data_IF_777025441058
#
_entry.id   IF_777025441058
#
_cell.length_a   1.000
_cell.length_b   1.000
_cell.length_c   1.000
_cell.angle_alpha   90.00
_cell.angle_beta   90.00
_cell.angle_gamma   90.00
#
_symmetry.space_group_name_H-M   'P 1'
#
loop_
_entity.id
_entity.type
_entity.pdbx_description
1 polymer ?
#
# COMPACT_ATOMS: atom_id res chain seq x y z
N UNK A 1 -50.84 -20.56 -30.35
CA UNK A 1 -51.12 -19.69 -31.38
C UNK A 1 -49.53 -19.01 -31.60
N UNK A 2 -48.77 -18.45 -32.62
CA UNK A 2 -47.77 -17.80 -33.18
C UNK A 2 -47.78 -16.85 -33.33
N UNK A 3 -46.52 -15.75 -32.50
CA UNK A 3 -46.81 -14.10 -32.24
C UNK A 3 -45.30 -14.20 -33.17
N UNK A 4 -45.78 -13.23 -33.98
CA UNK A 4 -44.23 -12.88 -35.01
C UNK A 4 -44.25 -11.14 -34.76
N UNK A 5 -42.87 -11.31 -34.06
CA UNK A 5 -42.92 -9.61 -34.20
C UNK A 5 -42.18 -9.30 -35.34
N UNK A 6 -42.51 -8.10 -36.00
CA UNK A 6 -41.97 -7.53 -37.14
C UNK A 6 -41.45 -6.00 -36.72
N UNK A 7 -40.17 -5.94 -37.32
CA UNK A 7 -39.84 -4.51 -38.15
C UNK A 7 -39.85 -3.10 -36.84
N UNK A 8 -38.65 -2.53 -36.26
CA UNK A 8 -37.60 -1.33 -37.52
C UNK A 8 -36.55 -1.10 -37.18
N UNK A 9 -35.91 -1.47 -38.09
CA UNK A 9 -34.42 -1.05 -37.66
C UNK A 9 -34.59 0.59 -38.80
N UNK A 10 -33.61 1.74 -37.99
CA UNK A 10 -33.60 2.84 -38.89
C UNK A 10 -32.29 2.55 -38.89
N UNK A 11 -31.71 3.37 -40.29
CA UNK A 11 -30.56 3.60 -40.34
C UNK A 11 -30.32 5.26 -40.53
N UNK A 12 -29.33 5.36 -39.65
CA UNK A 12 -29.08 6.83 -39.46
C UNK A 12 -27.83 7.09 -40.79
N UNK A 13 -27.62 7.56 -41.63
CA UNK A 13 -26.85 7.91 -42.27
C UNK A 13 -26.58 9.22 -42.03
N UNK A 14 -25.16 9.72 -41.45
CA UNK A 14 -24.80 10.74 -41.56
C UNK A 14 -23.33 10.81 -42.74
N UNK A 15 -24.07 11.99 -43.20
CA UNK A 15 -23.06 12.02 -44.60
C UNK A 15 -21.59 13.29 -44.26
N UNK A 16 -20.97 12.61 -44.85
CA UNK A 16 -19.42 13.48 -45.13
C UNK A 16 -19.47 14.51 -46.17
N UNK A 17 -19.24 15.23 -45.27
CA UNK A 17 -18.53 16.56 -46.02
C UNK A 17 -17.19 16.81 -45.80
N UNK A 18 -16.50 16.83 -47.39
CA UNK A 18 -15.29 17.23 -47.42
C UNK A 18 -15.47 18.45 -47.51
N UNK A 19 -14.44 19.55 -46.87
CA UNK A 19 -14.02 20.93 -47.00
C UNK A 19 -12.21 20.62 -47.62
N UNK A 20 -12.91 21.88 -48.91
CA UNK A 20 -11.47 22.04 -49.71
C UNK A 20 -10.65 22.99 -49.02
N UNK A 21 -9.05 22.18 -49.02
CA UNK A 21 -8.03 22.95 -49.20
C UNK A 21 -7.79 24.62 -50.07
N UNK A 22 -7.27 25.33 -49.53
CA UNK A 22 -6.62 26.58 -49.98
C UNK A 22 -5.16 27.24 -49.75
N UNK A 23 -4.18 27.30 -50.48
CA UNK A 23 -2.91 27.58 -49.87
C UNK A 23 -2.61 28.97 -49.23
N UNK A 24 -1.80 28.83 -48.51
CA UNK A 24 -0.66 29.87 -48.33
C UNK A 24 -0.44 31.03 -48.38
N UNK A 25 0.12 32.19 -47.41
CA UNK A 25 1.22 32.80 -48.03
C UNK A 25 2.36 32.49 -45.97
N UNK A 26 3.67 32.39 -45.82
CA UNK A 26 4.45 31.75 -45.17
C UNK A 26 4.66 33.74 -44.37
N UNK A 27 5.03 33.70 -43.31
CA UNK A 27 5.96 34.32 -42.69
C UNK A 27 6.21 34.48 -41.45
N UNK A 28 7.23 34.05 -41.04
CA UNK A 28 8.08 33.91 -39.67
C UNK A 28 8.11 34.89 -38.72
N UNK A 29 7.53 34.16 -37.46
CA UNK A 29 7.42 35.04 -36.32
C UNK A 29 7.93 33.48 -35.40
N UNK A 30 9.28 33.15 -35.60
CA UNK A 30 9.75 32.53 -33.94
C UNK A 30 10.03 33.55 -32.61
N UNK A 31 8.45 32.48 -32.19
CA UNK A 31 8.56 33.24 -30.14
C UNK A 31 9.36 31.97 -29.97
N UNK A 32 10.43 33.05 -29.44
CA UNK A 32 11.99 32.38 -28.43
C UNK A 32 10.74 31.07 -27.09
N UNK A 33 10.44 30.24 -27.54
CA UNK A 33 10.08 29.34 -26.27
C UNK A 33 10.61 29.74 -25.03
N UNK A 34 9.87 30.48 -24.21
CA UNK A 34 10.70 31.09 -22.61
C UNK A 34 10.19 29.62 -22.29
N UNK A 35 10.72 27.92 -22.25
CA UNK A 35 10.94 27.21 -21.23
C UNK A 35 11.57 27.69 -20.07
N UNK A 36 10.31 28.68 -19.31
CA UNK A 36 10.49 28.48 -18.25
C UNK A 36 10.79 26.29 -17.54
N UNK A 37 11.84 25.88 -17.58
CA UNK A 37 12.51 24.71 -16.54
C UNK A 37 11.81 25.39 -15.16
N UNK A 38 10.87 24.83 -14.70
CA UNK A 38 10.47 24.64 -13.46
C UNK A 38 11.40 23.67 -13.43
N UNK A 39 12.75 23.94 -12.45
CA UNK A 39 12.90 22.21 -12.00
C UNK A 39 11.89 21.65 -10.93
N UNK A 40 11.15 21.02 -11.49
CA UNK A 40 10.24 20.27 -11.02
C UNK A 40 11.26 19.08 -9.76
N UNK A 41 11.25 19.49 -8.72
CA UNK A 41 11.72 18.79 -7.27
C UNK A 41 11.83 17.63 -7.61
N UNK A 42 13.47 17.36 -7.59
CA UNK A 42 12.94 16.14 -7.59
C UNK A 42 12.80 15.15 -6.50
N UNK A 43 11.84 14.47 -6.26
CA UNK A 43 11.26 13.26 -5.69
C UNK A 43 12.74 12.30 -5.41
N UNK A 44 13.03 12.21 -3.98
CA UNK A 44 14.21 11.15 -3.77
C UNK A 44 12.73 10.46 -2.56
N UNK A 45 13.70 9.04 -2.65
CA UNK A 45 13.09 7.88 -1.64
C UNK A 45 13.54 8.05 -0.27
N UNK A 46 12.43 8.35 0.33
CA UNK A 46 12.77 8.67 2.44
C UNK A 46 12.05 7.24 2.72
N UNK A 47 12.79 6.33 3.23
CA UNK A 47 12.56 4.54 3.46
C UNK A 47 11.88 5.04 4.87
N UNK A 48 12.07 5.98 5.70
CA UNK A 48 11.75 6.85 6.67
C UNK A 48 10.38 7.33 6.82
N UNK A 49 9.89 7.47 5.71
CA UNK A 49 8.64 8.27 5.51
C UNK A 49 7.42 7.39 4.64
N UNK A 50 7.95 6.53 4.80
CA UNK A 50 7.16 5.25 4.05
C UNK A 50 6.64 4.23 4.97
N UNK A 51 5.30 3.79 4.64
CA UNK A 51 4.82 2.57 5.66
C UNK A 51 4.00 1.61 4.56
N UNK A 52 4.08 0.14 5.13
CA UNK A 52 3.53 -0.86 4.59
C UNK A 52 1.86 -0.42 4.89
N UNK A 53 0.62 -0.76 3.88
CA UNK A 53 -0.51 -0.27 4.44
C UNK A 53 -1.08 -1.71 3.82
N UNK A 54 -2.12 -2.23 5.02
CA UNK A 54 -2.20 -3.40 4.89
C UNK A 54 -3.82 -3.57 5.54
N UNK A 55 -4.93 -4.70 5.11
CA UNK A 55 -6.30 -4.74 5.35
C UNK A 55 -6.46 -5.41 6.46
N UNK A 56 -6.81 -5.05 7.66
CA UNK A 56 -6.58 -5.98 8.84
C UNK A 56 -8.02 -6.64 9.20
N UNK A 57 -9.04 -6.11 8.21
CA UNK A 57 -10.27 -6.40 8.70
C UNK A 57 -11.71 -6.36 7.49
N UNK A 58 -12.48 -6.77 7.17
CA UNK A 58 -12.84 -6.77 5.95
C UNK A 58 -13.37 -4.66 5.51
N UNK A 59 -13.20 -3.99 6.80
CA UNK A 59 -13.34 -2.47 6.43
C UNK A 59 -12.40 -1.53 6.80
N UNK A 60 -11.09 -2.58 7.81
CA UNK A 60 -10.41 -1.63 8.50
C UNK A 60 -8.92 -1.86 7.72
N UNK A 61 -8.32 -0.61 7.32
CA UNK A 61 -6.71 -0.64 6.39
C UNK A 61 -5.97 0.00 7.77
N UNK A 62 -4.79 -0.43 7.54
CA UNK A 62 -4.10 0.27 8.43
C UNK A 62 -2.48 0.40 8.19
N UNK A 63 -1.97 1.37 8.93
CA UNK A 63 -0.41 1.21 8.79
C UNK A 63 -0.08 0.64 10.12
N UNK A 64 0.71 -0.65 9.48
CA UNK A 64 1.20 -1.39 11.14
C UNK A 64 2.99 -1.19 11.71
N UNK A 65 2.86 -1.00 12.41
CA UNK A 65 4.10 -0.61 13.54
C UNK A 65 4.61 -1.45 14.08
N UNK A 66 5.49 -2.59 13.44
CA UNK A 66 6.04 -3.63 14.50
C UNK A 66 6.94 -2.97 16.09
N UNK A 67 5.80 -3.40 17.50
CA UNK A 67 6.89 -3.54 18.49
C UNK A 67 7.20 -4.39 18.62
N UNK A 68 8.58 -4.52 19.67
CA UNK A 68 9.08 -5.44 20.25
C UNK A 68 9.54 -5.18 22.10
N UNK A 69 9.33 -6.00 22.67
CA UNK A 69 9.77 -5.97 24.30
C UNK A 69 11.40 -6.45 24.27
N UNK A 70 12.04 -5.48 25.03
CA UNK A 70 13.43 -5.49 25.35
C UNK A 70 14.08 -5.11 23.81
N UNK A 71 13.49 -5.01 22.79
CA UNK A 71 14.32 -3.81 21.33
C UNK A 71 14.02 -2.79 21.49
N UNK A 72 15.39 -1.67 21.42
CA UNK A 72 15.30 -0.09 21.58
C UNK A 72 15.38 0.27 20.44
N UNK A 73 15.95 -0.64 19.14
CA UNK A 73 15.93 -0.29 17.83
C UNK A 73 14.92 -0.11 17.18
N UNK A 74 13.70 -0.73 17.69
CA UNK A 74 12.58 -0.67 16.66
C UNK A 74 11.57 0.72 17.38
N UNK A 75 11.14 0.89 16.35
CA UNK A 75 10.76 2.52 16.74
C UNK A 75 8.88 1.92 17.37
N UNK A 76 9.15 3.07 18.26
CA UNK A 76 8.15 3.17 19.37
C UNK A 76 8.21 1.86 20.76
N UNK A 77 8.88 0.76 20.11
CA UNK A 77 8.64 -0.53 21.28
C UNK A 77 9.20 -0.24 22.77
N UNK A 78 10.11 0.71 23.25
CA UNK A 78 10.00 1.45 24.56
C UNK A 78 9.05 2.03 25.09
N UNK A 79 8.07 3.07 24.15
CA UNK A 79 7.47 3.69 24.62
C UNK A 79 6.11 2.57 25.01
N UNK A 80 5.80 1.74 23.61
CA UNK A 80 5.35 0.88 23.95
C UNK A 80 5.13 -0.48 25.31
N UNK A 81 6.24 -0.77 25.31
CA UNK A 81 6.63 -1.30 26.67
C UNK A 81 6.35 -0.88 27.93
N UNK A 82 6.50 0.97 28.29
CA UNK A 82 6.40 1.77 28.92
C UNK A 82 5.38 1.80 29.27
N UNK A 83 4.08 1.65 28.17
CA UNK A 83 2.35 1.92 28.73
C UNK A 83 2.14 0.23 28.89
N UNK A 84 2.64 -0.82 28.54
CA UNK A 84 1.88 -2.11 28.80
C UNK A 84 2.47 -1.99 30.43
N UNK A 85 3.44 -1.82 30.50
CA UNK A 85 3.81 -2.52 31.80
C UNK A 85 3.38 -1.19 33.59
N UNK A 86 3.29 -0.65 33.00
CA UNK A 86 2.67 0.76 33.68
C UNK A 86 1.11 0.93 33.50
N UNK A 87 0.90 0.88 33.04
CA UNK A 87 -0.52 1.16 32.17
C UNK A 87 -1.43 0.35 32.06
N UNK A 88 -1.03 -1.24 32.35
CA UNK A 88 -2.01 -2.25 32.83
C UNK A 88 -2.47 -3.04 31.50
N UNK A 89 -1.77 -3.39 30.20
CA UNK A 89 -2.05 -4.46 30.07
C UNK A 89 -1.80 -6.00 30.85
N UNK A 90 -2.33 -6.23 31.45
CA UNK A 90 -2.29 -7.68 32.45
C UNK A 90 -2.46 -8.82 32.05
N UNK A 91 -2.84 -9.50 31.00
CA UNK A 91 -3.16 -10.33 30.85
C UNK A 91 -1.93 -11.46 30.92
N UNK A 92 -0.85 -10.91 29.86
CA UNK A 92 0.50 -11.40 29.75
C UNK A 92 1.18 -11.64 31.57
N UNK A 93 0.55 -11.19 32.23
CA UNK A 93 0.65 -11.54 33.26
C UNK A 93 -0.65 -11.32 34.47
N UNK A 94 -1.55 -12.44 34.33
CA UNK A 94 -2.36 -12.40 34.95
C UNK A 94 -3.03 -11.46 35.96
N UNK A 95 -3.30 -10.08 35.38
CA UNK A 95 -4.27 -9.08 36.07
C UNK A 95 -5.50 -8.57 34.52
N UNK A 96 -6.89 -8.26 35.17
CA UNK A 96 -7.73 -7.77 34.46
C UNK A 96 -7.75 -6.63 33.78
N UNK A 97 -8.22 -6.45 32.15
CA UNK A 97 -7.90 -5.75 31.55
C UNK A 97 -9.35 -4.35 31.76
N UNK A 98 -8.91 -3.06 32.82
CA UNK A 98 -9.49 -2.65 32.94
C UNK A 98 -9.75 -1.13 31.13
N UNK A 99 -10.89 -0.89 30.78
CA UNK A 99 -11.24 -0.29 29.47
C UNK A 99 -10.87 -0.25 28.61
N UNK A 100 -9.93 -2.09 28.69
CA UNK A 100 -9.80 -2.59 27.02
C UNK A 100 -11.29 -3.29 26.36
N UNK A 101 -11.37 -3.08 25.00
CA UNK A 101 -12.20 -3.12 24.34
C UNK A 101 -11.90 -4.17 23.09
N UNK A 102 -11.88 -5.35 22.56
CA UNK A 102 -11.92 -6.45 21.80
C UNK A 102 -12.29 -5.48 20.39
N UNK A 103 -11.64 -5.12 19.39
CA UNK A 103 -11.82 -4.35 18.19
C UNK A 103 -11.88 -5.15 16.98
N UNK A 104 -11.54 -6.59 16.85
CA UNK A 104 -11.49 -7.46 16.45
C UNK A 104 -11.26 -8.58 16.52
N UNK A 105 -11.66 -10.04 16.70
CA UNK A 105 -11.46 -10.91 16.92
C UNK A 105 -11.49 -12.46 16.08
N UNK A 106 -11.63 -11.52 14.93
CA UNK A 106 -12.25 -12.50 13.93
C UNK A 106 -10.57 -13.25 12.22
N UNK A 107 -10.38 -12.06 12.79
CA UNK A 107 -9.61 -11.98 11.17
C UNK A 107 -7.71 -12.48 11.78
N UNK A 108 -7.23 -12.29 10.95
CA UNK A 108 -5.84 -13.44 11.29
C UNK A 108 -5.41 -12.96 13.19
N UNK A 109 -5.38 -11.79 13.56
CA UNK A 109 -5.20 -11.71 14.77
C UNK A 109 -6.44 -11.07 15.32
N UNK A 110 -6.64 -10.68 17.06
CA UNK A 110 -7.33 -10.06 17.85
C UNK A 110 -6.53 -9.04 17.79
N UNK A 111 -7.35 -7.83 17.48
CA UNK A 111 -7.23 -6.40 17.49
C UNK A 111 -7.83 -5.80 18.76
N UNK A 112 -7.07 -4.66 20.00
CA UNK A 112 -7.69 -3.97 21.15
C UNK A 112 -7.48 -2.75 20.93
N UNK A 113 -8.52 -2.30 20.99
CA UNK A 113 -9.23 -0.82 21.45
C UNK A 113 -8.55 -0.72 23.20
N UNK A 114 -8.04 1.12 23.35
CA UNK A 114 -8.35 1.26 24.77
C UNK A 114 -8.19 2.63 23.99
N UNK A 115 -9.11 3.88 24.87
CA UNK A 115 -8.99 5.29 24.28
C UNK A 115 -6.91 6.05 25.12
N UNK A 116 -7.37 5.67 26.11
CA UNK A 116 -5.62 6.39 26.21
C UNK A 116 -4.78 6.03 25.77
N UNK A 117 -4.61 4.17 25.23
CA UNK A 117 -3.83 4.08 24.26
C UNK A 117 -3.63 4.96 22.60
N UNK A 118 -5.01 4.76 22.53
CA UNK A 118 -5.16 5.94 21.20
C UNK A 118 -4.39 6.86 21.69
N UNK A 119 -4.64 8.00 22.44
CA UNK A 119 -4.94 9.18 22.69
C UNK A 119 -2.72 9.65 22.68
N UNK A 120 -2.46 8.39 23.02
CA UNK A 120 -1.25 8.20 23.31
C UNK A 120 -0.22 8.40 21.91
N UNK A 121 -0.77 7.39 21.43
CA UNK A 121 0.50 6.62 19.93
C UNK A 121 -0.03 7.34 18.94
N UNK A 122 -1.67 7.73 19.03
CA UNK A 122 -1.66 8.70 17.67
C UNK A 122 -0.95 9.73 17.62
N UNK A 123 -0.22 10.91 18.34
CA UNK A 123 0.58 11.80 18.79
C UNK A 123 1.97 11.13 18.07
N UNK A 124 2.63 9.95 17.81
CA UNK A 124 3.83 9.53 17.24
C UNK A 124 3.50 9.64 15.92
N UNK A 125 2.44 9.87 15.19
CA UNK A 125 2.12 9.77 14.02
C UNK A 125 1.87 11.17 13.17
N UNK A 126 1.73 11.31 11.79
CA UNK A 126 1.45 12.98 11.61
C UNK A 126 -0.45 12.33 11.31
N UNK A 127 -0.63 13.85 11.08
CA UNK A 127 -2.46 13.55 11.09
C UNK A 127 -2.81 12.76 9.70
N UNK A 128 -1.85 13.35 8.35
CA UNK A 128 -2.39 12.53 7.39
C UNK A 128 -1.16 12.14 6.21
N UNK A 129 -1.25 11.34 5.86
CA UNK A 129 -0.41 10.58 4.86
C UNK A 129 -1.16 10.75 3.51
N UNK A 130 -0.01 10.44 2.51
CA UNK A 130 -0.64 10.15 0.89
C UNK A 130 -1.08 8.48 1.12
N UNK A 131 -1.87 7.55 0.58
CA UNK A 131 -2.00 6.55 0.46
C UNK A 131 -2.60 6.15 -0.57
N UNK A 132 -1.51 5.62 -0.57
CA UNK A 132 -1.31 4.84 -3.21
C UNK A 132 -1.97 3.37 -2.57
N UNK A 133 -2.59 3.50 -4.04
CA UNK A 133 -3.31 1.69 -3.88
C UNK A 133 -3.18 1.09 -5.57
N UNK A 134 -3.67 0.43 -5.65
CA UNK A 134 -3.10 -0.30 -7.07
C UNK A 134 -4.27 0.54 -8.35
N UNK A 135 -4.44 1.65 -7.97
CA UNK A 135 -5.11 2.34 -9.20
C UNK A 135 -4.70 3.75 -9.35
N UNK A 136 -4.88 4.34 -7.52
CA UNK A 136 -4.82 5.86 -7.74
C UNK A 136 -4.01 6.03 -6.11
N UNK A 137 -3.98 7.86 -5.99
CA UNK A 137 -3.94 7.44 -4.36
C UNK A 137 -4.75 8.60 -3.87
N UNK A 138 -4.73 8.68 -2.46
CA UNK A 138 -5.83 9.36 -1.91
C UNK A 138 -4.92 9.94 -0.59
N UNK A 139 -5.28 11.79 0.08
CA UNK A 139 -4.95 11.36 1.20
C UNK A 139 -5.89 11.44 2.34
N UNK A 140 -5.39 10.53 3.39
CA UNK A 140 -5.92 9.71 4.22
C UNK A 140 -5.47 10.41 5.68
N UNK A 141 -6.45 10.42 6.68
CA UNK A 141 -5.98 10.65 8.13
C UNK A 141 -6.14 9.47 8.68
N UNK A 142 -5.42 9.56 10.12
CA UNK A 142 -5.80 8.71 10.76
C UNK A 142 -6.86 7.95 11.90
N UNK A 143 -8.21 7.54 11.60
CA UNK A 143 -9.65 7.98 12.10
C UNK A 143 -9.22 7.10 13.76
N UNK A 144 -8.32 5.66 13.71
CA UNK A 144 -8.28 5.28 15.11
C UNK A 144 -6.68 4.67 15.34
N UNK A 145 -6.44 4.40 16.44
CA UNK A 145 -5.27 3.45 16.88
C UNK A 145 -5.64 2.54 17.56
N UNK A 146 -5.45 1.11 17.18
CA UNK A 146 -5.62 0.14 17.90
C UNK A 146 -4.36 -0.61 18.28
N UNK A 147 -4.18 -1.98 18.70
CA UNK A 147 -2.77 -3.00 18.14
C UNK A 147 -3.23 -4.09 18.55
N UNK A 148 -1.94 -4.84 18.35
CA UNK A 148 -2.23 -6.40 18.69
C UNK A 148 -1.40 -6.88 19.50
N UNK A 149 -1.62 -7.89 20.24
CA UNK A 149 -0.39 -8.01 21.08
C UNK A 149 -0.55 -9.39 21.87
N UNK A 150 0.73 -10.35 21.24
CA UNK A 150 0.64 -11.83 22.06
C UNK A 150 1.68 -11.92 22.85
N UNK A 151 1.63 -13.37 23.22
CA UNK A 151 3.05 -13.88 24.44
C UNK A 151 4.02 -13.83 23.75
N UNK A 152 4.25 -13.92 22.88
CA UNK A 152 5.94 -13.69 22.54
C UNK A 152 6.36 -12.38 22.72
N UNK A 153 5.52 -10.96 22.57
CA UNK A 153 5.86 -10.06 22.65
C UNK A 153 6.70 -9.26 21.44
N UNK A 154 6.13 -10.30 20.10
CA UNK A 154 6.10 -9.63 18.75
C UNK A 154 4.87 -9.12 18.61
N UNK A 155 4.55 -7.88 19.17
CA UNK A 155 3.03 -7.00 18.92
C UNK A 155 3.31 -6.29 17.92
N UNK A 156 2.33 -5.37 17.07
CA UNK A 156 2.29 -4.03 16.38
C UNK A 156 1.32 -3.23 16.55
N UNK A 157 1.28 -1.69 16.97
CA UNK A 157 0.24 -0.73 16.62
C UNK A 157 -0.20 -0.66 15.22
N UNK A 158 -1.58 -0.54 15.11
CA UNK A 158 -2.53 -0.34 14.07
C UNK A 158 -2.69 0.53 14.04
N UNK A 159 -2.59 1.79 12.98
CA UNK A 159 -3.63 3.19 13.01
C UNK A 159 -3.97 3.08 11.62
N UNK A 160 -5.19 2.97 12.10
CA UNK A 160 -6.81 2.78 11.01
C UNK A 160 -7.21 3.85 10.24
N UNK A 161 -6.34 4.10 9.09
CA UNK A 161 -6.95 5.04 7.99
C UNK A 161 -8.22 5.15 7.12
N UNK A 162 -9.15 5.79 6.99
CA UNK A 162 -9.70 6.63 6.34
C UNK A 162 -9.95 6.69 4.54
N UNK A 163 -9.48 5.23 4.20
CA UNK A 163 -9.10 4.81 3.03
C UNK A 163 -10.45 4.57 2.36
N UNK A 164 -10.55 5.07 1.29
CA UNK A 164 -12.08 5.15 0.19
C UNK A 164 -11.14 3.95 -1.11
N UNK A 165 -11.56 2.66 -0.71
CA UNK A 165 -10.91 1.34 -1.73
C UNK A 165 -11.97 1.84 -3.24
N UNK A 166 -12.65 2.41 -3.32
CA UNK A 166 -12.84 2.58 -4.75
C UNK A 166 -12.63 3.54 -5.33
N UNK A 167 -12.10 4.77 -4.81
CA UNK A 167 -11.04 5.59 -5.37
C UNK A 167 -9.31 5.03 -5.53
N UNK A 168 -8.78 4.40 -4.90
CA UNK A 168 -7.76 4.13 -5.04
C UNK A 168 -6.95 2.47 -5.46
N UNK A 169 -8.45 1.79 -5.31
CA UNK A 169 -8.11 0.25 -4.95
C UNK A 169 -7.83 -0.18 -3.82
N UNK A 170 -6.99 -1.55 -4.16
CA UNK A 170 -6.26 -1.71 -2.84
C UNK A 170 -5.39 -1.21 -2.16
N UNK A 171 -5.24 -0.61 -1.16
CA UNK A 171 -4.16 0.22 -0.85
C UNK A 171 -2.86 -0.71 -0.45
N UNK A 172 -1.81 0.02 -0.53
CA UNK A 172 -0.51 -0.51 -0.52
C UNK A 172 0.81 -0.12 0.49
N UNK A 173 0.85 1.10 -0.35
CA UNK A 173 1.86 1.92 1.03
C UNK A 173 1.14 3.33 1.07
N UNK A 174 1.66 3.89 2.36
CA UNK A 174 1.75 5.23 2.91
C UNK A 174 2.65 6.07 2.58
N UNK A 175 2.53 7.16 2.53
CA UNK A 175 4.05 8.49 2.34
C UNK A 175 3.49 9.66 3.12
N UNK A 176 4.21 9.81 4.07
CA UNK A 176 4.32 11.53 4.80
C UNK A 176 4.63 12.63 3.60
N UNK A 177 4.75 12.08 2.28
CA UNK A 177 5.43 13.04 1.18
C UNK A 177 4.29 12.43 -0.39
N UNK A 178 4.25 13.52 -1.34
CA UNK A 178 3.60 13.10 -2.38
C UNK A 178 4.79 12.45 -2.98
N UNK A 179 4.46 11.55 -3.51
CA UNK A 179 5.50 10.88 -4.70
C UNK A 179 4.67 10.32 -5.67
N UNK A 180 5.17 11.41 -6.87
CA UNK A 180 4.72 11.80 -8.34
C UNK A 180 4.71 10.10 -9.13
N UNK A 181 3.91 9.43 -8.52
CA UNK A 181 3.94 7.77 -9.49
C UNK A 181 3.18 8.21 -10.48
N UNK A 182 3.78 7.13 -11.51
CA UNK A 182 3.06 6.87 -12.71
C UNK A 182 2.09 5.35 -12.63
N UNK A 183 1.03 5.54 -12.85
CA UNK A 183 0.57 4.24 -12.62
C UNK A 183 0.25 3.74 -14.33
N UNK A 184 0.95 2.42 -14.45
CA UNK A 184 0.21 2.16 -15.86
C UNK A 184 0.21 0.27 -16.12
N UNK A 185 -0.84 -0.44 -16.96
CA UNK A 185 -0.67 -1.73 -16.64
C UNK A 185 0.42 -2.63 -17.67
N UNK A 186 1.56 -1.80 -18.26
CA UNK A 186 2.73 -2.50 -19.08
C UNK A 186 4.28 -2.64 -18.24
N UNK A 187 4.00 -2.81 -17.09
CA UNK A 187 5.00 -3.30 -16.39
C UNK A 187 5.73 -4.93 -16.51
N UNK A 188 5.42 -5.84 -17.53
CA UNK A 188 5.58 -7.02 -17.55
C UNK A 188 6.92 -7.22 -18.11
N UNK A 189 7.57 -6.72 -18.25
CA UNK A 189 9.24 -7.11 -18.36
C UNK A 189 10.05 -6.52 -16.91
N UNK A 190 9.41 -5.62 -16.57
CA UNK A 190 10.08 -4.84 -15.11
C UNK A 190 9.50 -6.12 -14.39
N UNK A 191 8.31 -6.65 -14.26
CA UNK A 191 7.74 -7.86 -12.74
C UNK A 191 8.75 -9.17 -13.46
N UNK A 192 9.23 -9.69 -14.64
CA UNK A 192 10.22 -10.42 -14.86
C UNK A 192 11.17 -10.37 -14.21
N UNK A 193 11.66 -9.37 -14.14
CA UNK A 193 13.22 -8.62 -13.98
C UNK A 193 13.33 -9.03 -12.37
N UNK A 194 12.12 -8.11 -11.79
CA UNK A 194 11.98 -8.03 -10.33
C UNK A 194 12.16 -9.93 -9.58
N UNK A 195 10.55 -10.63 -10.37
CA UNK A 195 10.85 -11.51 -9.86
C UNK A 195 12.13 -12.66 -10.17
N UNK A 196 13.08 -12.78 -11.56
CA UNK A 196 14.40 -13.44 -11.74
C UNK A 196 15.50 -12.78 -10.85
N UNK A 197 15.14 -11.82 -10.02
CA UNK A 197 16.10 -11.30 -9.31
C UNK A 197 16.39 -11.41 -7.70
N UNK A 198 15.19 -11.08 -6.82
CA UNK A 198 14.33 -11.85 -5.71
C UNK A 198 14.59 -13.61 -5.58
N UNK A 199 14.16 -13.94 -6.64
CA UNK A 199 14.48 -15.27 -6.68
C UNK A 199 15.75 -15.83 -6.33
N UNK A 200 16.97 -15.08 -6.77
CA UNK A 200 18.38 -15.06 -6.38
C UNK A 200 19.04 -14.71 -4.99
N UNK A 201 18.01 -13.69 -4.40
CA UNK A 201 18.19 -13.54 -3.09
C UNK A 201 17.55 -14.04 -1.65
N UNK A 202 17.31 -15.21 -1.81
CA UNK A 202 16.68 -16.33 -1.21
C UNK A 202 15.19 -15.90 -0.14
N UNK A 203 14.16 -15.41 -1.29
CA UNK A 203 12.64 -15.45 -1.58
C UNK A 203 12.24 -17.05 -1.68
N UNK A 204 13.16 -18.23 -1.35
CA UNK A 204 13.25 -19.26 -1.60
C UNK A 204 12.27 -20.07 -0.50
N UNK A 205 12.77 -19.51 0.71
CA UNK A 205 12.45 -20.58 2.03
C UNK A 205 11.10 -19.30 2.75
N UNK A 206 10.84 -18.77 2.36
CA UNK A 206 9.65 -17.78 3.06
C UNK A 206 8.22 -18.08 1.76
N UNK A 207 8.51 -18.19 0.43
CA UNK A 207 7.42 -18.46 -0.80
C UNK A 207 7.46 -19.99 -1.30
N UNK A 208 7.97 -20.56 -0.69
CA UNK A 208 8.45 -21.85 -1.59
C UNK A 208 9.02 -21.43 -3.32
N UNK A 209 9.58 -22.37 -3.93
CA UNK A 209 10.52 -22.01 -5.42
C UNK A 209 9.67 -21.37 -5.89
N UNK A 210 9.71 -20.67 -6.74
CA UNK A 210 9.18 -19.89 -8.05
C UNK A 210 7.68 -19.25 -7.57
N UNK A 211 6.89 -18.83 -6.78
CA UNK A 211 5.95 -19.17 -6.09
C UNK A 211 5.77 -17.55 -5.95
N UNK A 212 7.08 -16.46 -5.78
CA UNK A 212 6.92 -15.62 -5.32
C UNK A 212 6.80 -14.82 -6.98
N UNK A 213 5.57 -13.54 -6.77
CA UNK A 213 5.50 -13.27 -8.31
C UNK A 213 4.87 -11.64 -7.74
N UNK A 214 5.80 -10.44 -7.53
CA UNK A 214 5.57 -9.40 -7.40
C UNK A 214 4.77 -8.73 -8.62
N UNK A 215 3.82 -8.02 -7.69
CA UNK A 215 3.14 -7.09 -9.43
C UNK A 215 3.92 -5.60 -9.26
N UNK A 216 4.47 -5.03 -10.57
CA UNK A 216 4.44 -3.25 -10.51
C UNK A 216 2.96 -2.56 -10.64
N UNK A 217 2.77 -1.79 -9.35
CA UNK A 217 1.06 -0.79 -9.48
C UNK A 217 1.80 0.91 -9.57
N UNK A 218 3.11 1.19 -9.62
CA UNK A 218 3.27 2.48 -10.44
C UNK A 218 4.74 2.54 -10.38
N UNK A 219 5.11 3.60 -10.65
CA UNK A 219 6.50 4.09 -10.65
C UNK A 219 6.73 5.40 -11.14
N UNK A 220 8.14 5.68 -10.09
CA UNK A 220 9.17 7.00 -10.37
C UNK A 220 10.06 7.06 -11.19
N UNK A 221 10.79 7.39 -12.26
CA UNK A 221 11.65 7.29 -12.73
C UNK A 221 12.48 5.78 -12.85
N UNK A 222 13.27 5.89 -12.35
CA UNK A 222 13.76 4.47 -12.02
C UNK A 222 13.36 3.26 -10.87
N UNK A 223 12.71 3.88 -9.88
CA UNK A 223 11.84 3.35 -8.75
C UNK A 223 10.75 2.91 -9.25
N UNK A 224 10.31 1.19 -9.09
CA UNK A 224 9.16 0.72 -9.35
C UNK A 224 8.47 0.25 -7.87
N UNK A 225 7.20 0.65 -7.72
CA UNK A 225 6.94 0.34 -6.54
C UNK A 225 6.15 -1.11 -6.81
N UNK A 226 6.19 -2.21 -6.13
CA UNK A 226 5.56 -3.54 -6.20
C UNK A 226 4.77 -3.88 -4.75
N UNK A 227 3.93 -4.79 -5.58
CA UNK A 227 2.95 -5.82 -4.07
C UNK A 227 3.46 -7.27 -4.52
N UNK A 228 3.40 -8.06 -3.58
CA UNK A 228 2.51 -9.42 -3.45
C UNK A 228 1.81 -9.89 -2.62
N UNK A 229 0.73 -9.89 -2.97
CA UNK A 229 -1.02 -9.98 -2.13
C UNK A 229 -2.32 -10.39 -3.31
N UNK A 230 -2.94 -11.41 -2.50
CA UNK A 230 -3.83 -11.66 -3.56
C UNK A 230 -5.48 -10.74 -2.50
N UNK A 231 -5.43 -10.05 -1.57
CA UNK A 231 -5.89 -8.86 -0.74
C UNK A 231 -7.42 -9.98 -0.08
N UNK A 232 -6.48 -11.08 0.39
CA UNK A 232 -7.95 -12.03 1.08
C UNK A 232 -6.86 -12.52 2.25
N UNK A 233 -5.97 -12.73 2.43
CA UNK A 233 -4.84 -13.30 3.57
C UNK A 233 -5.50 -12.85 4.89
N UNK A 234 -6.19 -11.27 5.27
CA UNK A 234 -7.13 -11.01 6.59
C UNK A 234 -8.55 -11.76 6.78
N UNK A 235 -8.55 -12.51 5.51
CA UNK A 235 -10.04 -13.29 6.12
C UNK A 235 -9.63 -14.77 6.16
N UNK A 236 -9.50 -15.31 7.04
CA UNK A 236 -9.29 -16.64 7.24
C UNK A 236 -10.00 -17.59 6.09
N UNK A 237 -10.98 -17.35 6.04
CA UNK A 237 -12.22 -18.03 5.42
C UNK A 237 -12.34 -18.15 3.76
N UNK A 238 -11.28 -17.10 3.40
CA UNK A 238 -11.16 -16.40 2.17
C UNK A 238 -10.12 -17.56 1.04
N UNK A 239 -9.62 -18.28 1.80
CA UNK A 239 -8.89 -19.15 0.69
C UNK A 239 -7.80 -18.46 0.12
N UNK A 240 -7.14 -18.00 0.87
CA UNK A 240 -6.03 -17.19 0.81
C UNK A 240 -4.49 -17.78 0.17
N UNK A 241 -4.09 -17.54 -0.84
CA UNK A 241 -3.04 -18.42 -1.20
C UNK A 241 -1.60 -17.27 -1.01
N UNK A 242 -1.89 -15.99 -0.39
CA UNK A 242 -0.84 -15.43 -0.28
C UNK A 242 -0.41 -15.27 1.83
N UNK A 243 0.38 -16.03 1.77
CA UNK A 243 0.69 -16.04 3.30
C UNK A 243 1.49 -14.88 3.94
N UNK A 244 2.83 -14.03 3.08
CA UNK A 244 3.30 -13.28 3.37
C UNK A 244 2.94 -12.13 2.17
N UNK A 245 2.25 -11.53 2.70
CA UNK A 245 1.43 -9.80 2.18
C UNK A 245 3.04 -8.82 2.13
N UNK A 246 3.48 -8.62 0.68
CA UNK A 246 4.03 -7.64 0.68
C UNK A 246 4.12 -6.65 -0.21
N UNK A 247 5.09 -5.57 0.37
CA UNK A 247 4.88 -4.14 -0.33
C UNK A 247 6.30 -3.84 -0.70
N UNK A 248 6.61 -3.33 -1.32
CA UNK A 248 8.52 -3.26 -2.01
C UNK A 248 8.93 -1.92 -2.68
N UNK A 249 9.62 -1.60 -2.99
CA UNK A 249 10.47 -0.42 -3.81
C UNK A 249 11.60 -0.94 -4.83
N UNK A 250 11.88 -1.24 -5.91
CA UNK A 250 12.96 -1.59 -6.37
C UNK A 250 13.62 -0.89 -7.20
N UNK A 251 14.75 -0.30 -7.15
CA UNK A 251 15.62 -0.03 -8.29
C UNK A 251 15.67 -0.38 -9.48
N UNK A 252 15.96 -0.33 -10.80
CA UNK A 252 16.26 -0.36 -11.58
C UNK A 252 17.21 0.21 -12.39
N UNK A 253 18.70 -0.15 -12.17
CA UNK A 253 20.31 0.80 -12.31
C UNK A 253 19.86 0.42 -13.86
N UNK A 254 20.33 1.55 -14.93
CA UNK A 254 21.01 1.39 -16.62
C UNK A 254 21.69 0.09 -17.12
N UNK A 255 22.27 -1.09 -16.42
CA UNK A 255 22.33 -2.33 -16.68
C UNK A 255 21.36 -3.08 -16.31
N UNK A 256 20.29 -3.00 -16.15
CA UNK A 256 18.97 -3.71 -15.80
C UNK A 256 19.57 -4.70 -14.01
N UNK A 257 20.51 -3.95 -13.31
CA UNK A 257 20.54 -4.40 -12.70
C UNK A 257 19.42 -4.32 -11.43
N UNK A 258 18.75 -4.93 -10.38
CA UNK A 258 17.70 -4.55 -10.15
C UNK A 258 18.40 -4.41 -8.33
N UNK A 259 17.75 -3.81 -7.89
CA UNK A 259 18.59 -3.37 -5.85
C UNK A 259 16.80 -3.58 -5.20
N UNK A 260 16.48 -4.38 -4.25
CA UNK A 260 15.41 -3.69 -3.54
C UNK A 260 15.85 -2.40 -2.52
N UNK A 261 15.16 -1.35 -2.77
CA UNK A 261 15.27 -0.74 -1.80
C UNK A 261 14.91 -0.24 -0.06
N UNK A 262 13.58 -0.69 -0.47
CA UNK A 262 12.45 -0.63 0.71
C UNK A 262 11.26 -1.95 0.57
N UNK A 263 11.21 -2.92 1.97
CA UNK A 263 9.81 -3.59 1.52
C UNK A 263 9.27 -3.73 2.99
N UNK A 264 8.47 -3.86 3.33
CA UNK A 264 7.34 -4.47 4.57
C UNK A 264 6.70 -5.67 3.93
N UNK A 265 6.43 -6.31 4.83
CA UNK A 265 5.91 -7.40 4.86
C UNK A 265 5.43 -7.89 5.95
N UNK A 266 3.71 -8.84 5.82
CA UNK A 266 3.51 -9.45 7.45
C UNK A 266 3.56 -10.71 7.05
N UNK A 267 4.05 -11.70 8.57
CA UNK A 267 4.17 -13.29 8.27
C UNK A 267 2.42 -13.44 8.48
N UNK A 268 2.37 -15.06 8.85
CA UNK A 268 0.81 -15.84 8.45
C UNK A 268 -0.08 -15.69 9.75
N UNK A 269 0.85 -14.69 10.96
CA UNK A 269 0.21 -14.30 12.33
C UNK A 269 -0.26 -12.63 11.71
N UNK A 270 0.13 -12.01 11.06
CA UNK A 270 -0.23 -10.89 10.83
C UNK A 270 0.59 -9.75 11.45
N UNK A 271 1.51 -10.03 11.92
CA UNK A 271 2.55 -8.92 12.29
C UNK A 271 3.47 -8.66 11.09
N UNK A 272 3.94 -7.32 11.42
CA UNK A 272 5.07 -6.53 10.67
C UNK A 272 6.44 -7.21 10.73
N UNK A 273 6.75 -8.12 9.98
CA UNK A 273 7.89 -8.60 9.60
C UNK A 273 9.13 -7.54 9.95
N UNK A 274 10.48 -7.29 10.62
CA UNK A 274 11.24 -6.62 10.99
C UNK A 274 12.32 -6.95 9.65
#
# INVERSE_FOLDING_TARGET
>A
MKKYIILSIFPFLLSCKKEKTVPVPTKAAVQKKDSIKTDEEQYQLDKNSLFGVYQLTSKDIAICIPVQFGDPDVPLSRKYENFLTNDSIPWIYGKDMKDYKYYDTISVGPLYYNKRFEDIFKKEMKDSYFVYGTRSFQKCTIKRVVFQSTECGNDYIAYILNVDKNLIGNPLIASEKEIPLKYDNSYSEINRSIKKSAAKESTENNYGFGNYNPTTYGNYKNLYFTYYDDFKWYDKKSGSHCQFPERAVFEIGTKGKVNLLWSSEMDLLGLPCL
#
